data_IF_057868900251
#
_entry.id   IF_057868900251
#
_cell.length_a   1.000
_cell.length_b   1.000
_cell.length_c   1.000
_cell.angle_alpha   90.00
_cell.angle_beta   90.00
_cell.angle_gamma   90.00
#
_symmetry.space_group_name_H-M   'P 1'
#
loop_
_entity.id
_entity.type
_entity.pdbx_description
1 polymer ?
#
# COMPACT_ATOMS: atom_id res chain seq x y z
N UNK A 1 0.65 18.89 63.08
CA UNK A 1 0.58 18.17 62.22
C UNK A 1 0.64 18.83 60.83
N UNK A 2 2.33 18.49 60.61
CA UNK A 2 3.34 19.64 59.56
C UNK A 2 2.76 18.97 58.37
N UNK A 3 1.80 19.82 57.49
CA UNK A 3 1.37 19.02 55.60
C UNK A 3 2.75 19.47 55.29
N UNK A 4 3.62 19.24 54.96
CA UNK A 4 4.81 18.98 53.57
C UNK A 4 3.89 18.84 52.52
N UNK A 5 4.20 19.93 52.29
CA UNK A 5 3.67 20.78 50.89
C UNK A 5 4.89 20.76 50.37
N UNK A 6 4.81 19.56 49.09
CA UNK A 6 5.71 19.55 47.92
C UNK A 6 6.02 20.86 47.36
N UNK A 7 7.18 21.74 46.98
CA UNK A 7 6.95 22.96 46.36
C UNK A 7 6.24 22.51 44.84
N UNK A 8 5.48 23.39 44.30
CA UNK A 8 5.14 23.23 43.34
C UNK A 8 6.10 23.79 41.75
N UNK A 9 6.40 22.87 41.47
CA UNK A 9 7.57 23.38 40.21
C UNK A 9 7.09 23.77 39.25
N UNK A 10 6.92 24.95 39.07
CA UNK A 10 6.75 26.27 38.08
C UNK A 10 7.58 25.63 36.81
N UNK A 11 6.96 24.94 35.91
CA UNK A 11 7.56 24.80 34.84
C UNK A 11 7.51 25.85 33.54
N UNK A 12 6.74 26.73 33.74
CA UNK A 12 6.88 28.12 33.17
C UNK A 12 8.39 28.50 33.66
N UNK A 13 8.95 28.90 34.82
CA UNK A 13 9.83 29.23 35.19
C UNK A 13 11.25 28.58 34.78
N UNK A 14 10.90 27.25 35.21
CA UNK A 14 11.88 26.29 34.69
C UNK A 14 11.95 26.34 33.12
N UNK A 15 11.41 26.23 32.33
CA UNK A 15 11.39 25.87 31.14
C UNK A 15 12.04 27.58 30.59
N UNK A 16 11.84 28.61 30.87
CA UNK A 16 12.24 29.91 30.68
C UNK A 16 14.18 30.17 31.01
N UNK A 17 14.41 29.71 32.27
CA UNK A 17 15.58 29.56 32.78
C UNK A 17 16.66 28.40 31.76
N UNK A 18 16.01 27.42 31.93
CA UNK A 18 16.57 26.31 30.70
C UNK A 18 16.65 26.96 29.47
N UNK A 19 15.81 27.31 28.94
CA UNK A 19 15.98 28.08 27.81
C UNK A 19 16.95 29.06 27.26
N UNK A 20 17.06 30.05 28.43
CA UNK A 20 18.11 31.39 28.24
C UNK A 20 19.44 30.77 28.57
N UNK A 21 19.64 29.27 29.04
CA UNK A 21 21.17 28.65 29.53
C UNK A 21 21.58 27.78 29.01
N UNK A 22 20.78 27.55 27.86
CA UNK A 22 21.30 26.36 27.12
C UNK A 22 22.56 27.01 26.30
N UNK A 23 23.67 26.28 26.66
CA UNK A 23 24.71 26.57 26.23
C UNK A 23 24.65 26.14 24.20
N UNK A 24 25.15 26.98 23.63
CA UNK A 24 24.48 27.13 22.29
C UNK A 24 25.07 25.93 21.82
N UNK A 25 26.33 25.41 21.78
CA UNK A 25 26.82 24.53 21.63
C UNK A 25 26.25 22.87 21.75
N UNK A 26 25.51 22.85 22.94
CA UNK A 26 24.39 21.44 23.22
C UNK A 26 22.72 22.09 22.78
N UNK A 27 22.83 23.14 21.50
CA UNK A 27 20.95 22.81 21.51
C UNK A 27 21.41 22.40 19.89
N UNK A 28 21.01 21.17 19.51
CA UNK A 28 20.97 20.43 18.41
C UNK A 28 19.95 20.63 17.45
N UNK A 29 18.85 20.92 18.20
CA UNK A 29 17.53 21.71 17.19
C UNK A 29 16.35 22.19 18.09
N UNK A 30 15.88 23.23 17.34
CA UNK A 30 14.71 24.00 17.68
C UNK A 30 13.78 23.75 16.95
N UNK A 31 12.69 23.59 17.95
CA UNK A 31 10.98 24.13 16.50
C UNK A 31 10.44 25.02 17.27
N UNK A 32 10.26 26.00 15.79
CA UNK A 32 9.11 27.48 15.75
C UNK A 32 7.99 26.54 15.50
N UNK A 33 7.10 27.18 15.90
CA UNK A 33 5.53 27.11 16.15
C UNK A 33 5.24 28.39 15.78
N UNK A 34 4.50 28.36 14.19
CA UNK A 34 3.85 29.65 13.76
C UNK A 34 2.58 29.18 13.09
N UNK A 35 1.78 30.22 13.21
CA UNK A 35 0.60 29.85 12.64
C UNK A 35 0.27 29.37 11.17
N UNK A 36 0.00 28.15 11.24
CA UNK A 36 -0.11 27.13 10.15
C UNK A 36 1.03 26.73 9.51
N UNK A 37 2.56 26.62 10.28
CA UNK A 37 3.33 26.40 9.57
C UNK A 37 4.37 26.04 10.96
N UNK A 38 5.63 25.12 10.72
CA UNK A 38 6.18 24.65 11.90
C UNK A 38 7.87 24.72 11.10
N UNK A 39 8.72 25.01 11.69
CA UNK A 39 9.67 25.15 11.13
C UNK A 39 11.30 24.62 12.01
N UNK A 40 11.53 23.34 11.79
CA UNK A 40 12.78 22.66 12.21
C UNK A 40 14.36 23.50 11.68
N UNK A 41 14.49 24.11 12.71
CA UNK A 41 15.95 24.67 13.04
C UNK A 41 17.17 23.46 13.73
N UNK A 42 18.01 23.04 12.83
CA UNK A 42 19.20 21.90 13.20
C UNK A 42 19.96 22.68 12.91
N UNK A 43 21.16 22.56 14.58
CA UNK A 43 22.43 23.08 14.78
C UNK A 43 23.49 22.53 14.27
N UNK A 44 24.32 22.51 13.33
CA UNK A 44 25.88 22.11 12.94
C UNK A 44 26.58 22.90 13.03
N UNK A 45 27.50 23.02 14.17
CA UNK A 45 28.47 24.16 15.01
C UNK A 45 27.79 25.31 14.74
N UNK A 46 28.73 25.92 13.76
CA UNK A 46 27.92 27.37 13.61
C UNK A 46 26.88 27.72 12.82
N UNK A 47 26.29 26.74 11.83
CA UNK A 47 25.52 26.95 10.72
C UNK A 47 24.29 26.17 11.33
N UNK A 48 22.79 26.97 10.52
CA UNK A 48 21.70 26.13 10.76
C UNK A 48 21.16 25.59 9.62
N UNK A 49 20.20 24.77 9.83
CA UNK A 49 19.69 24.16 8.68
C UNK A 49 17.96 24.35 9.08
N UNK A 50 17.15 24.40 8.30
CA UNK A 50 16.04 25.12 8.26
C UNK A 50 14.72 23.96 7.02
N UNK A 51 13.95 23.33 8.11
CA UNK A 51 12.68 22.67 7.17
C UNK A 51 11.73 22.52 8.21
N UNK A 52 11.10 23.10 6.69
CA UNK A 52 8.81 23.65 6.56
C UNK A 52 9.12 22.06 6.79
N UNK A 53 8.06 21.98 8.12
CA UNK A 53 7.62 21.07 8.67
C UNK A 53 5.93 20.54 8.18
N UNK A 54 5.40 19.94 7.56
CA UNK A 54 3.68 20.00 8.00
C UNK A 54 2.75 19.83 9.14
N UNK A 55 1.97 20.47 9.08
CA UNK A 55 1.13 20.11 10.63
C UNK A 55 0.86 18.51 10.74
N UNK A 56 0.67 17.57 9.73
CA UNK A 56 0.40 16.10 10.14
C UNK A 56 2.14 15.75 10.74
N UNK A 57 3.44 15.96 10.25
CA UNK A 57 4.80 15.48 10.23
C UNK A 57 4.75 15.86 11.82
N UNK A 58 3.75 17.28 12.89
CA UNK A 58 4.30 17.34 13.55
C UNK A 58 3.43 16.38 14.66
N UNK A 59 2.14 16.82 14.03
CA UNK A 59 1.47 15.81 15.23
C UNK A 59 1.43 14.42 15.35
N UNK A 60 2.64 13.84 14.07
CA UNK A 60 3.24 12.43 14.28
C UNK A 60 4.00 12.41 15.33
N UNK A 61 5.05 13.53 15.10
CA UNK A 61 6.31 13.32 16.26
C UNK A 61 5.76 13.98 17.59
N UNK A 62 4.83 14.19 18.39
CA UNK A 62 4.29 14.95 19.07
C UNK A 62 3.04 13.94 19.81
N UNK A 63 2.80 13.21 18.97
CA UNK A 63 1.31 12.35 19.72
C UNK A 63 1.23 10.98 20.58
N UNK A 64 1.08 11.47 21.55
CA UNK A 64 1.34 9.67 22.65
C UNK A 64 0.85 9.05 22.33
N UNK A 65 -0.63 8.95 21.28
CA UNK A 65 -1.55 7.82 20.90
C UNK A 65 -0.80 7.03 20.29
N UNK A 66 -0.48 5.54 20.39
CA UNK A 66 0.00 4.49 19.57
C UNK A 66 -0.86 4.65 18.27
N UNK A 67 -0.42 5.19 17.30
CA UNK A 67 -0.88 4.78 16.19
C UNK A 67 -0.55 3.20 15.78
N UNK A 68 -2.14 3.27 15.10
CA UNK A 68 -2.71 1.80 15.14
C UNK A 68 -3.06 1.29 13.39
N UNK A 69 -2.88 0.65 13.30
CA UNK A 69 -3.63 0.24 12.03
C UNK A 69 -4.76 -0.53 12.16
N UNK A 70 -5.30 -0.90 13.51
CA UNK A 70 -6.56 -1.44 13.62
C UNK A 70 -6.05 -3.22 13.45
N UNK A 71 -6.91 -3.63 13.30
CA UNK A 71 -6.99 -5.58 12.97
C UNK A 71 -6.36 -5.47 11.36
N UNK A 72 -5.07 -6.28 11.26
CA UNK A 72 -4.98 -6.61 9.84
C UNK A 72 -5.47 -7.58 9.21
N UNK A 73 -6.32 -7.73 8.21
CA UNK A 73 -6.80 -9.21 7.57
C UNK A 73 -5.70 -10.27 7.70
N UNK A 74 -6.16 -11.48 7.40
CA UNK A 74 -5.36 -12.70 7.41
C UNK A 74 -4.53 -12.85 6.29
N UNK A 75 -5.09 -12.26 5.33
CA UNK A 75 -3.91 -11.92 4.29
C UNK A 75 -2.62 -10.39 3.95
N UNK A 76 -2.84 -9.47 4.76
CA UNK A 76 -1.63 -8.70 4.57
C UNK A 76 -0.54 -9.40 5.06
N UNK A 77 0.07 -9.31 4.72
CA UNK A 77 2.01 -9.45 4.41
C UNK A 77 2.93 -7.89 5.14
N UNK A 78 2.09 -6.71 4.46
CA UNK A 78 2.90 -5.56 5.06
C UNK A 78 1.99 -4.32 5.18
N UNK A 79 2.17 -3.52 6.36
CA UNK A 79 1.64 -2.41 6.50
C UNK A 79 2.32 -1.20 6.73
N UNK A 80 2.08 -0.27 5.71
CA UNK A 80 2.68 0.87 6.43
C UNK A 80 2.20 2.46 6.78
N UNK A 81 2.37 3.82 6.38
CA UNK A 81 1.71 5.16 6.54
C UNK A 81 2.81 6.23 5.53
N UNK A 82 2.55 6.52 4.92
CA UNK A 82 3.64 7.83 4.11
C UNK A 82 2.44 8.87 4.06
N UNK A 83 2.89 9.74 3.55
CA UNK A 83 1.78 10.97 3.18
C UNK A 83 0.38 11.45 2.84
N UNK A 84 0.49 10.10 1.84
CA UNK A 84 -0.93 9.60 1.05
C UNK A 84 -1.97 8.72 1.86
N UNK A 85 -1.71 8.24 3.33
CA UNK A 85 -2.48 7.39 4.00
C UNK A 85 -1.69 6.03 4.31
N UNK A 86 -2.77 5.22 4.53
CA UNK A 86 -2.28 3.50 4.59
C UNK A 86 -2.07 2.94 3.10
N UNK A 87 -0.81 2.28 3.74
CA UNK A 87 -0.04 1.24 1.94
C UNK A 87 -0.71 0.30 2.82
N UNK A 88 -0.99 -1.11 1.96
CA UNK A 88 -1.35 -1.89 2.81
C UNK A 88 -0.58 -3.54 1.30
N UNK A 89 -0.50 -4.16 1.87
CA UNK A 89 0.45 -5.51 0.78
C UNK A 89 -0.73 -6.67 1.09
N UNK A 90 -1.39 -7.24 0.47
CA UNK A 90 -2.28 -8.51 0.62
C UNK A 90 -1.54 -9.29 -0.59
N UNK A 91 -1.39 -10.59 0.49
CA UNK A 91 -0.83 -11.76 -0.39
C UNK A 91 -2.41 -13.20 -0.56
N UNK A 92 -2.41 -13.85 -1.16
CA UNK A 92 -3.52 -14.45 -1.80
C UNK A 92 -3.14 -15.29 -2.16
N UNK A 93 -3.29 -16.78 -1.71
CA UNK A 93 -2.59 -17.73 -2.18
C UNK A 93 -3.48 -18.53 -3.05
N UNK A 94 -3.17 -19.51 -4.27
CA UNK A 94 -3.56 -19.96 -5.58
C UNK A 94 -4.68 -20.54 -5.35
N UNK A 95 -6.00 -20.30 -5.76
CA UNK A 95 -7.48 -20.41 -5.08
C UNK A 95 -8.09 -20.33 -6.59
N UNK A 96 -9.54 -20.70 -6.87
CA UNK A 96 -10.25 -20.36 -7.59
C UNK A 96 -11.33 -19.58 -7.32
N UNK A 97 -11.57 -18.82 -8.35
CA UNK A 97 -12.56 -17.68 -8.03
C UNK A 97 -13.45 -17.59 -9.15
N UNK A 98 -15.01 -17.59 -8.87
CA UNK A 98 -16.47 -17.41 -9.55
C UNK A 98 -15.83 -15.88 -10.01
N UNK A 99 -15.89 -15.78 -11.56
CA UNK A 99 -15.57 -14.13 -12.30
C UNK A 99 -16.89 -14.37 -13.61
N UNK A 100 -17.28 -13.13 -13.80
CA UNK A 100 -18.62 -12.48 -14.88
C UNK A 100 -17.44 -12.14 -16.09
N UNK A 101 -17.73 -12.71 -17.34
CA UNK A 101 -17.00 -12.23 -18.32
C UNK A 101 -17.71 -11.77 -19.35
N UNK A 102 -17.93 -10.80 -19.64
CA UNK A 102 -19.32 -10.20 -20.28
C UNK A 102 -18.24 -10.19 -22.01
N UNK A 103 -19.25 -10.67 -23.26
CA UNK A 103 -18.78 -10.31 -24.73
C UNK A 103 -20.05 -10.35 -25.43
N UNK A 104 -20.31 -11.37 -26.23
CA UNK A 104 -21.61 -11.49 -26.95
C UNK A 104 -22.66 -11.87 -25.89
N UNK A 105 -22.29 -12.80 -25.02
CA UNK A 105 -22.62 -13.28 -24.07
C UNK A 105 -22.35 -12.96 -22.73
N UNK A 106 -22.72 -12.66 -21.52
CA UNK A 106 -22.37 -12.59 -20.04
C UNK A 106 -22.46 -14.17 -20.10
N UNK A 107 -21.17 -14.69 -19.21
CA UNK A 107 -20.72 -15.98 -18.53
C UNK A 107 -20.45 -16.12 -17.61
N UNK A 108 -21.16 -16.92 -16.28
CA UNK A 108 -20.48 -16.80 -14.89
C UNK A 108 -19.45 -18.07 -15.06
N UNK A 109 -17.87 -17.76 -14.98
CA UNK A 109 -16.88 -18.98 -14.91
C UNK A 109 -16.39 -19.33 -13.43
N UNK A 110 -15.55 -20.24 -13.10
CA UNK A 110 -15.27 -20.55 -12.24
C UNK A 110 -13.90 -21.07 -12.46
N UNK A 111 -12.55 -20.13 -12.23
CA UNK A 111 -11.35 -20.20 -12.91
C UNK A 111 -10.08 -20.73 -11.83
N UNK A 112 -9.04 -21.38 -12.22
CA UNK A 112 -8.18 -21.33 -11.07
C UNK A 112 -6.88 -19.99 -11.55
N UNK A 113 -6.48 -19.01 -10.00
CA UNK A 113 -5.44 -18.66 -10.13
C UNK A 113 -4.69 -18.67 -9.29
N UNK A 114 -3.00 -17.85 -9.81
CA UNK A 114 -1.93 -18.08 -9.60
C UNK A 114 -1.66 -17.60 -8.40
N UNK A 115 -1.22 -17.62 -7.47
CA UNK A 115 -1.47 -16.61 -6.44
C UNK A 115 -1.01 -14.82 -6.53
N UNK A 116 -1.62 -14.25 -5.78
CA UNK A 116 -1.93 -12.95 -6.14
C UNK A 116 -1.46 -11.54 -5.10
N UNK A 117 -0.43 -10.53 -5.84
CA UNK A 117 -0.27 -9.82 -4.49
C UNK A 117 -1.36 -8.31 -4.87
N UNK A 118 -2.31 -7.72 -4.09
CA UNK A 118 -3.00 -6.67 -4.06
C UNK A 118 -1.92 -5.80 -3.02
N UNK A 119 -2.07 -4.82 -3.84
CA UNK A 119 -0.82 -3.35 -2.78
C UNK A 119 -2.09 -2.36 -3.30
N UNK A 120 -2.54 -1.39 -1.76
CA UNK A 120 -3.03 -0.10 -1.94
C UNK A 120 -2.42 0.73 -1.28
N UNK A 121 -2.19 1.93 -1.98
CA UNK A 121 -2.07 3.21 -1.02
C UNK A 121 -2.87 4.57 -1.95
N UNK A 122 -3.03 5.14 -1.17
CA UNK A 122 -4.07 6.65 -1.27
C UNK A 122 -5.48 5.68 -1.66
N UNK A 123 -6.00 6.36 -2.88
CA UNK A 123 -6.94 5.64 -3.56
C UNK A 123 -6.15 5.18 -4.94
N UNK A 124 -5.18 4.61 -4.70
CA UNK A 124 -4.70 3.98 -5.94
C UNK A 124 -4.92 2.03 -5.49
N UNK A 125 -4.53 1.36 -6.16
CA UNK A 125 -4.39 -0.03 -6.30
C UNK A 125 -4.23 -0.35 -6.99
N UNK A 126 -3.30 -2.00 -6.99
CA UNK A 126 -2.41 -2.86 -7.84
C UNK A 126 -2.58 -4.04 -7.71
N UNK A 127 -1.98 -4.96 -9.12
CA UNK A 127 -2.35 -6.38 -8.69
C UNK A 127 -1.07 -6.95 -9.44
N UNK A 128 -0.78 -7.77 -9.04
CA UNK A 128 0.15 -8.85 -9.81
C UNK A 128 0.30 -10.35 -9.12
N UNK A 129 0.50 -11.37 -10.29
CA UNK A 129 0.68 -12.47 -10.50
C UNK A 129 1.92 -12.93 -9.77
N UNK A 130 1.93 -13.96 -8.86
CA UNK A 130 3.27 -14.41 -8.23
C UNK A 130 3.58 -16.37 -8.29
N UNK A 131 4.20 -17.00 -8.50
CA UNK A 131 4.03 -18.30 -8.58
C UNK A 131 4.38 -18.53 -7.42
N UNK A 132 4.39 -20.02 -7.56
CA UNK A 132 4.21 -20.24 -5.65
C UNK A 132 2.74 -20.64 -4.73
N UNK A 133 2.66 -20.82 -3.67
CA UNK A 133 1.80 -20.73 -2.63
C UNK A 133 2.12 -20.16 -1.12
N UNK A 134 3.67 -20.07 -0.85
CA UNK A 134 3.66 -19.45 0.18
C UNK A 134 4.59 -17.36 -0.40
N UNK A 135 4.35 -16.69 0.20
CA UNK A 135 4.78 -15.54 -0.30
C UNK A 135 6.60 -15.36 0.08
N UNK A 136 7.09 -14.84 -0.82
CA UNK A 136 8.36 -14.34 -0.75
C UNK A 136 8.98 -12.86 -1.20
N UNK A 137 9.15 -12.12 -0.73
CA UNK A 137 9.55 -10.86 -0.95
C UNK A 137 10.12 -10.56 -2.47
N UNK A 138 10.99 -11.45 -2.23
CA UNK A 138 12.55 -11.43 -3.81
C UNK A 138 11.19 -12.35 -4.80
N UNK A 139 10.30 -12.39 -5.03
CA UNK A 139 9.82 -13.38 -5.76
C UNK A 139 9.49 -12.25 -7.10
N UNK A 140 9.35 -12.88 -8.18
CA UNK A 140 9.34 -12.36 -9.80
C UNK A 140 7.90 -12.34 -9.88
N UNK A 141 7.07 -10.82 -10.00
CA UNK A 141 6.04 -10.28 -10.42
C UNK A 141 6.04 -10.94 -12.25
N UNK A 142 4.85 -10.96 -11.96
CA UNK A 142 4.20 -11.12 -13.09
C UNK A 142 2.57 -10.60 -13.10
N UNK A 143 1.92 -10.41 -14.82
CA UNK A 143 1.27 -9.37 -15.08
C UNK A 143 0.26 -10.58 -14.46
N UNK A 144 -1.01 -9.81 -14.02
CA UNK A 144 -2.44 -10.71 -13.80
C UNK A 144 -2.90 -11.50 -14.28
N UNK A 145 -2.87 -12.12 -14.95
CA UNK A 145 -3.88 -13.33 -15.98
C UNK A 145 -5.11 -13.37 -15.80
N UNK A 146 -5.44 -11.41 -15.90
CA UNK A 146 -7.23 -10.89 -15.65
C UNK A 146 -7.38 -9.78 -16.36
N UNK A 147 -8.49 -9.36 -16.79
CA UNK A 147 -8.73 -7.86 -17.63
C UNK A 147 -8.67 -7.19 -16.15
N UNK A 148 -9.22 -5.44 -16.88
CA UNK A 148 -9.45 -4.56 -16.12
C UNK A 148 -7.99 -4.39 -14.89
N UNK A 149 -6.99 -4.09 -15.19
CA UNK A 149 -5.29 -3.66 -14.95
C UNK A 149 -4.30 -3.61 -15.95
N UNK A 150 -3.86 -2.20 -15.90
CA UNK A 150 -2.98 -1.55 -16.56
C UNK A 150 -1.78 -1.86 -16.79
N UNK A 151 -0.88 -1.59 -17.62
CA UNK A 151 0.05 -3.00 -17.77
C UNK A 151 1.66 -2.86 -17.22
N UNK A 152 0.82 -0.58 -16.06
CA UNK A 152 1.79 -0.41 -14.99
C UNK A 152 1.19 -1.63 -13.58
N UNK A 153 0.31 -2.07 -14.05
CA UNK A 153 -0.28 -3.15 -12.57
C UNK A 153 -0.94 -2.86 -11.90
N UNK A 154 -2.01 -1.04 -12.21
CA UNK A 154 -2.67 -0.55 -11.69
C UNK A 154 -3.84 -1.37 -11.89
N UNK A 155 -5.15 -1.22 -10.65
CA UNK A 155 -6.34 -1.89 -11.40
C UNK A 155 -7.30 -0.62 -11.72
N UNK A 156 -7.59 -0.72 -12.69
CA UNK A 156 -9.30 -0.15 -13.78
C UNK A 156 -10.22 -0.52 -13.00
N UNK A 157 -11.01 0.45 -12.08
CA UNK A 157 -12.65 -0.21 -11.75
C UNK A 157 -13.42 0.66 -11.86
N UNK A 158 -12.94 1.00 -13.77
CA UNK A 158 -14.05 1.80 -14.59
C UNK A 158 -14.87 3.02 -13.62
N UNK A 159 -16.01 2.69 -13.76
CA UNK A 159 -17.43 3.73 -13.02
C UNK A 159 -17.23 3.28 -11.85
N UNK A 160 -16.49 2.68 -11.62
CA UNK A 160 -16.78 2.05 -9.41
C UNK A 160 -15.26 2.91 -9.12
N UNK A 161 -15.19 3.32 -7.85
CA UNK A 161 -14.28 4.23 -7.53
C UNK A 161 -14.08 3.72 -6.07
N UNK A 162 -12.84 2.97 -5.47
CA UNK A 162 -12.97 2.14 -4.30
C UNK A 162 -12.44 3.40 -3.61
N UNK A 163 -12.68 3.05 -2.24
CA UNK A 163 -12.43 3.46 -0.91
C UNK A 163 -11.01 4.03 -0.52
N UNK A 164 -10.59 5.05 -0.09
CA UNK A 164 -9.08 5.44 0.50
C UNK A 164 -8.84 3.77 0.96
N UNK A 165 -7.32 3.18 0.87
CA UNK A 165 -7.02 2.26 1.16
C UNK A 165 -6.44 2.61 2.73
N UNK A 166 -7.38 1.28 3.70
CA UNK A 166 -6.80 1.48 4.73
C UNK A 166 -6.52 -0.42 5.23
N UNK A 167 -7.14 -0.49 6.65
CA UNK A 167 -6.64 -1.73 6.91
C UNK A 167 -8.28 -1.87 6.87
N UNK A 168 -9.28 -1.36 7.14
CA UNK A 168 -10.56 -1.66 6.87
C UNK A 168 -11.24 -1.78 5.96
N UNK A 169 -11.07 -1.23 4.36
CA UNK A 169 -11.55 -1.14 3.46
C UNK A 169 -10.75 -1.73 2.50
N UNK A 170 -9.22 -2.32 2.62
CA UNK A 170 -8.77 -2.75 1.81
C UNK A 170 -9.08 -4.37 0.98
N UNK A 171 -9.99 -5.42 2.42
CA UNK A 171 -10.90 -6.46 1.70
C UNK A 171 -11.73 -5.88 0.75
N UNK A 172 -12.66 -4.90 0.69
CA UNK A 172 -13.95 -4.58 -0.07
C UNK A 172 -13.20 -4.09 -1.29
N UNK A 173 -12.62 -3.58 -1.33
CA UNK A 173 -11.87 -3.33 -3.06
C UNK A 173 -11.34 -4.53 -3.41
N UNK A 174 -10.92 -5.38 -2.21
CA UNK A 174 -10.61 -6.88 -3.23
C UNK A 174 -11.74 -7.42 -3.83
N UNK A 175 -12.58 -7.78 -3.18
CA UNK A 175 -14.15 -8.27 -3.74
C UNK A 175 -14.54 -7.22 -4.59
N UNK A 176 -14.67 -6.12 -4.54
CA UNK A 176 -14.96 -4.82 -5.67
C UNK A 176 -14.47 -5.54 -6.99
N UNK A 177 -12.91 -5.58 -6.97
CA UNK A 177 -12.54 -6.07 -7.94
C UNK A 177 -12.79 -7.60 -8.94
N UNK A 178 -13.30 -8.32 -8.18
CA UNK A 178 -13.61 -9.25 -8.47
C UNK A 178 -15.53 -9.71 -9.02
N UNK A 179 -15.94 -8.67 -8.04
CA UNK A 179 -17.39 -8.77 -8.12
C UNK A 179 -17.48 -7.81 -9.76
N UNK A 180 -16.44 -7.04 -10.59
CA UNK A 180 -16.48 -5.93 -11.33
C UNK A 180 -16.46 -7.18 -12.16
N UNK A 181 -17.06 -7.11 -13.51
CA UNK A 181 -17.57 -7.94 -14.88
C UNK A 181 -15.85 -7.73 -15.68
N UNK A 182 -15.53 -9.11 -16.00
CA UNK A 182 -14.21 -8.45 -17.12
C UNK A 182 -14.54 -8.62 -18.36
N UNK A 183 -14.51 -8.26 -19.20
CA UNK A 183 -14.21 -8.04 -20.95
C UNK A 183 -12.77 -8.14 -21.52
N UNK A 184 -13.06 -7.69 -23.12
CA UNK A 184 -11.74 -7.50 -23.71
C UNK A 184 -10.98 -6.01 -23.32
N UNK A 185 -11.43 -5.45 -22.51
CA UNK A 185 -10.77 -4.20 -22.10
C UNK A 185 -9.68 -4.52 -21.39
N UNK A 186 -8.21 -4.20 -21.70
CA UNK A 186 -7.33 -4.53 -20.96
C UNK A 186 -6.84 -5.90 -21.22
N UNK A 187 -7.06 -6.64 -21.93
CA UNK A 187 -6.90 -8.08 -21.68
C UNK A 187 -5.87 -8.62 -22.69
N UNK A 188 -5.23 -8.02 -23.46
CA UNK A 188 -4.02 -8.24 -23.80
C UNK A 188 -2.85 -8.14 -23.59
N UNK A 189 -1.72 -9.24 -23.28
CA UNK A 189 -0.11 -9.51 -23.35
C UNK A 189 -0.39 -9.48 -21.86
N UNK A 190 -1.51 -10.58 -21.45
CA UNK A 190 -1.68 -11.08 -20.13
C UNK A 190 -1.74 -13.07 -19.88
N UNK A 191 -0.97 -13.77 -21.05
CA UNK A 191 -1.09 -14.84 -21.32
C UNK A 191 -0.06 -14.99 -22.37
N UNK A 192 0.23 -15.90 -22.25
CA UNK A 192 1.61 -16.46 -23.48
C UNK A 192 0.62 -17.11 -24.54
N UNK A 193 0.10 -18.17 -23.63
CA UNK A 193 -0.61 -19.18 -24.68
C UNK A 193 -2.20 -18.23 -25.55
N UNK A 194 -2.77 -17.47 -25.39
CA UNK A 194 -3.53 -15.93 -25.73
C UNK A 194 -3.07 -14.96 -25.87
N UNK A 195 -2.04 -14.27 -26.01
CA UNK A 195 -1.76 -13.13 -26.17
C UNK A 195 -2.60 -11.94 -26.80
N UNK A 196 -3.41 -12.38 -27.52
CA UNK A 196 -4.56 -11.19 -27.54
C UNK A 196 -5.69 -10.92 -26.97
N UNK A 197 -6.27 -11.86 -25.95
CA UNK A 197 -7.40 -11.92 -24.91
C UNK A 197 -7.27 -12.78 -24.23
N UNK A 198 -7.07 -12.47 -22.82
CA UNK A 198 -6.97 -13.61 -21.68
C UNK A 198 -8.14 -14.17 -21.38
N UNK A 199 -9.10 -12.95 -21.55
CA UNK A 199 -10.67 -13.90 -21.65
C UNK A 199 -10.68 -15.37 -22.49
N UNK A 200 -10.16 -15.64 -23.28
CA UNK A 200 -10.31 -17.38 -24.33
C UNK A 200 -9.61 -18.01 -23.13
N UNK A 201 -8.19 -17.90 -22.45
CA UNK A 201 -7.39 -18.46 -22.10
C UNK A 201 -8.28 -18.98 -20.19
N UNK A 202 -9.17 -18.47 -19.67
CA UNK A 202 -9.76 -18.04 -18.60
C UNK A 202 -11.44 -19.25 -19.12
N UNK A 203 -11.50 -18.85 -20.39
CA UNK A 203 -12.79 -19.63 -20.12
C UNK A 203 -12.08 -20.88 -20.64
N UNK A 204 -11.05 -21.03 -21.64
CA UNK A 204 -10.29 -22.79 -21.82
C UNK A 204 -9.92 -23.14 -20.38
N UNK A 205 -9.58 -22.55 -19.32
CA UNK A 205 -9.31 -22.96 -18.27
C UNK A 205 -10.61 -23.42 -17.32
N UNK A 206 -11.71 -22.47 -17.40
CA UNK A 206 -12.99 -23.29 -16.99
C UNK A 206 -13.87 -24.58 -17.34
N UNK A 207 -13.78 -24.55 -18.81
CA UNK A 207 -14.11 -25.94 -19.00
C UNK A 207 -13.08 -26.98 -19.26
N UNK A 208 -11.96 -26.66 -19.05
CA UNK A 208 -10.79 -28.29 -18.70
C UNK A 208 -10.58 -28.27 -17.53
N UNK A 209 -11.57 -27.40 -16.18
CA UNK A 209 -11.26 -27.60 -15.13
C UNK A 209 -9.97 -27.85 -14.11
N UNK A 210 -8.57 -27.52 -14.73
CA UNK A 210 -7.53 -27.64 -14.03
C UNK A 210 -7.83 -27.70 -12.39
N UNK A 211 -6.63 -28.12 -11.70
CA UNK A 211 -6.84 -27.53 -10.32
C UNK A 211 -5.83 -26.56 -9.84
N UNK A 212 -5.23 -25.82 -11.19
CA UNK A 212 -3.97 -24.94 -10.83
C UNK A 212 -3.90 -23.75 -12.43
N UNK A 213 -3.94 -22.27 -12.00
CA UNK A 213 -3.20 -21.55 -13.29
C UNK A 213 -2.03 -22.08 -14.04
N UNK A 214 -1.51 -22.43 -15.55
CA UNK A 214 -0.35 -22.82 -15.78
C UNK A 214 0.64 -21.39 -15.25
N UNK A 215 1.72 -22.00 -14.50
CA UNK A 215 2.66 -20.78 -14.14
C UNK A 215 3.82 -21.10 -15.62
N UNK A 216 3.57 -21.63 -16.55
CA UNK A 216 4.12 -21.41 -17.75
C UNK A 216 3.30 -20.54 -18.47
N UNK A 217 2.20 -19.89 -18.13
CA UNK A 217 1.32 -18.97 -19.22
C UNK A 217 1.66 -17.66 -18.66
N UNK A 218 2.03 -17.43 -17.29
CA UNK A 218 2.14 -15.70 -16.84
C UNK A 218 3.05 -15.56 -17.54
N UNK A 219 2.98 -13.90 -17.79
CA UNK A 219 4.08 -12.65 -18.58
C UNK A 219 4.55 -12.37 -17.61
N UNK A 220 6.18 -11.75 -17.26
CA UNK A 220 6.58 -11.31 -16.56
C UNK A 220 6.31 -9.90 -17.02
N UNK A 221 6.32 -8.97 -15.48
CA UNK A 221 6.32 -7.70 -15.36
C UNK A 221 7.56 -7.26 -16.22
N UNK A 222 7.24 -5.72 -17.52
CA UNK A 222 8.84 -5.27 -17.75
C UNK A 222 8.74 -3.85 -17.28
N UNK A 223 8.49 -3.93 -16.01
CA UNK A 223 8.91 -2.39 -15.15
C UNK A 223 10.86 -2.31 -14.76
N UNK A 224 11.37 -1.02 -15.40
CA UNK A 224 12.30 -1.22 -14.46
C UNK A 224 12.37 -0.76 -12.94
N UNK A 225 10.90 -0.13 -12.25
CA UNK A 225 10.93 -0.06 -11.19
C UNK A 225 10.36 -1.27 -10.10
N UNK A 226 9.45 -1.84 -10.62
CA UNK A 226 8.45 -3.26 -9.64
C UNK A 226 8.99 -4.07 -10.17
N UNK A 227 9.54 -5.20 -9.59
CA UNK A 227 10.42 -6.28 -10.80
C UNK A 227 9.76 -7.98 -9.19
N UNK A 228 9.90 -6.90 -7.85
CA UNK A 228 9.82 -8.47 -6.67
C UNK A 228 8.49 -6.95 -5.58
N UNK A 229 8.18 -8.12 -4.92
CA UNK A 229 7.30 -7.83 -3.91
C UNK A 229 8.25 -6.47 -2.67
N UNK A 230 9.41 -6.59 -2.67
CA UNK A 230 10.34 -5.57 -1.89
C UNK A 230 10.06 -4.20 -2.81
N UNK A 231 10.24 -4.14 -4.07
CA UNK A 231 10.26 -2.91 -4.57
C UNK A 231 9.00 -2.15 -4.84
N UNK A 232 7.68 -3.01 -4.65
CA UNK A 232 6.69 -1.99 -4.16
C UNK A 232 6.50 -0.87 -3.06
N UNK A 233 7.51 -1.51 -1.94
CA UNK A 233 7.67 -0.76 -0.41
C UNK A 233 8.38 0.41 -1.23
N UNK A 234 9.91 -0.02 -1.96
CA UNK A 234 10.66 1.07 -1.86
C UNK A 234 10.81 2.26 -2.84
N UNK A 235 9.48 1.73 -4.27
CA UNK A 235 9.42 2.88 -5.11
C UNK A 235 7.93 3.11 -5.35
N UNK A 236 7.10 2.21 -4.75
CA UNK A 236 5.24 2.77 -4.91
C UNK A 236 4.77 3.43 -3.47
N UNK A 237 5.32 3.17 -2.55
CA UNK A 237 4.77 3.40 -1.64
C UNK A 237 5.99 4.10 -1.07
N UNK A 238 6.62 4.92 -1.01
CA UNK A 238 7.95 5.81 -0.93
C UNK A 238 7.53 7.50 -1.62
#
# INVERSE_FOLDING_TARGET
>A
MDTNILPIINLENVSQILLANIPQDDLIAQLVILKGQFILVEHEGKNSKYKFLSPEAVEKAFTSKTATSGWLSNNTIWWGKNPEGEAIIQFYSPQKYQIQIMGQETKVITVPMPALLLAGCGSRYYLWAVKGRVFKPDAQLYKPPLPNVWDDSGICFGGNSPGMCSAATISQTWELFWKSPFNKDLSQGKSKTHPDNICNQLIKLHESKPKSYPSSDLVSVHSWKVTTPEDIINHLFS
#
